data_IF_634967128929
#
_entry.id   IF_634967128929
#
_cell.length_a   1.000
_cell.length_b   1.000
_cell.length_c   1.000
_cell.angle_alpha   90.00
_cell.angle_beta   90.00
_cell.angle_gamma   90.00
#
_symmetry.space_group_name_H-M   'P 1'
#
loop_
_entity.id
_entity.type
_entity.pdbx_description
1 polymer ?
#
# COMPACT_ATOMS: atom_id res chain seq x y z
N UNK A 1 25.64 2.10 13.86
CA UNK A 1 24.65 0.94 14.44
C UNK A 1 23.61 1.27 15.74
N UNK A 2 22.62 0.68 15.54
CA UNK A 2 21.18 1.16 17.01
C UNK A 2 21.56 0.31 17.75
N UNK A 3 21.75 1.39 18.94
CA UNK A 3 22.15 0.68 20.61
C UNK A 3 20.55 -0.16 20.31
N UNK A 4 21.34 -1.26 21.96
CA UNK A 4 20.75 -2.25 22.17
C UNK A 4 19.03 -1.10 22.75
N UNK A 5 18.96 -0.32 23.33
CA UNK A 5 17.87 0.53 23.66
C UNK A 5 16.97 0.96 22.62
N UNK A 6 17.68 1.77 21.90
CA UNK A 6 16.70 2.02 20.56
C UNK A 6 16.01 0.70 20.04
N UNK A 7 17.03 -0.49 19.76
CA UNK A 7 16.14 -1.94 19.57
C UNK A 7 14.80 -1.72 19.98
N UNK A 8 14.89 -2.03 21.44
CA UNK A 8 13.98 -2.02 22.69
C UNK A 8 13.10 -1.44 22.55
N UNK A 9 13.18 0.26 21.77
CA UNK A 9 12.58 1.46 21.88
C UNK A 9 11.52 0.62 20.89
N UNK A 10 12.08 0.14 19.80
CA UNK A 10 11.81 0.30 18.33
C UNK A 10 10.29 -0.64 18.20
N UNK A 11 10.87 -2.01 19.25
CA UNK A 11 10.05 -3.31 19.20
C UNK A 11 8.83 -2.66 20.21
N UNK A 12 9.03 -1.49 21.43
CA UNK A 12 7.82 -1.33 22.55
C UNK A 12 7.00 -0.58 21.70
N UNK A 13 7.38 0.48 20.60
CA UNK A 13 7.06 1.25 19.62
C UNK A 13 5.85 0.38 19.06
N UNK A 14 5.91 -0.66 17.85
CA UNK A 14 5.32 -1.36 17.46
C UNK A 14 4.75 -1.84 17.79
N UNK A 15 4.67 -2.94 19.13
CA UNK A 15 3.85 -3.47 20.05
C UNK A 15 3.22 -2.50 20.71
N UNK A 16 3.31 -1.64 20.58
CA UNK A 16 2.41 -0.64 20.78
C UNK A 16 1.17 -0.10 20.04
N UNK A 17 1.49 0.06 19.15
CA UNK A 17 0.99 0.80 17.68
C UNK A 17 -0.01 -0.14 16.97
N UNK A 18 0.21 -1.29 17.09
CA UNK A 18 -0.05 -2.63 16.64
C UNK A 18 -1.91 -2.70 17.70
N UNK A 19 -1.47 -2.67 19.24
CA UNK A 19 -2.69 -2.97 19.78
C UNK A 19 -3.97 -1.47 19.47
N UNK A 20 -3.67 -0.88 18.47
CA UNK A 20 -4.61 0.14 18.03
C UNK A 20 -5.90 -1.00 16.93
N UNK A 21 -6.75 -0.90 17.11
CA UNK A 21 -7.70 -1.06 16.16
C UNK A 21 -7.95 -0.20 14.97
N UNK A 22 -7.17 -0.49 14.05
CA UNK A 22 -6.95 0.68 12.84
C UNK A 22 -8.03 0.62 11.44
N UNK A 23 -8.54 -0.94 11.58
CA UNK A 23 -8.86 -1.67 10.63
C UNK A 23 -9.69 -0.63 9.41
N UNK A 24 -9.60 -0.09 8.21
CA UNK A 24 -10.37 0.48 7.19
C UNK A 24 -11.46 0.23 7.11
N UNK A 25 -12.43 0.78 6.48
CA UNK A 25 -13.84 0.15 5.92
C UNK A 25 -14.06 0.30 5.01
N UNK A 26 -14.35 -1.20 4.13
CA UNK A 26 -14.72 -0.77 2.55
C UNK A 26 -15.60 -0.14 2.41
N UNK A 27 -15.83 0.79 0.90
CA UNK A 27 -16.66 1.34 0.70
C UNK A 27 -17.02 3.01 1.62
N UNK A 28 -16.48 2.70 2.75
CA UNK A 28 -16.54 3.98 3.42
C UNK A 28 -16.78 5.84 2.07
N UNK A 29 -17.65 6.38 3.26
CA UNK A 29 -17.75 7.50 2.11
C UNK A 29 -16.98 8.54 2.98
N UNK A 30 -16.24 8.79 4.01
CA UNK A 30 -15.27 9.49 4.69
C UNK A 30 -14.45 9.11 5.07
N UNK A 31 -13.46 10.03 5.47
CA UNK A 31 -12.10 9.42 6.15
C UNK A 31 -11.90 10.44 7.71
N UNK A 32 -11.66 9.46 8.84
CA UNK A 32 -10.84 8.10 8.82
C UNK A 32 -12.19 7.46 8.96
N UNK A 33 -12.20 5.81 7.77
CA UNK A 33 -13.42 5.00 7.92
C UNK A 33 -13.50 4.20 9.20
N UNK A 34 -12.60 4.68 10.48
CA UNK A 34 -12.81 3.89 11.74
C UNK A 34 -11.61 4.81 12.60
N UNK A 35 -12.76 4.93 14.03
CA UNK A 35 -12.33 5.85 15.15
C UNK A 35 -10.74 5.10 15.21
N UNK A 36 -10.47 3.88 15.07
CA UNK A 36 -9.14 3.77 15.88
C UNK A 36 -8.16 4.38 15.35
N UNK A 37 -7.91 4.70 13.95
CA UNK A 37 -7.05 5.64 12.74
C UNK A 37 -7.50 6.94 13.68
N UNK A 38 -7.88 7.50 14.03
CA UNK A 38 -8.26 8.91 14.79
C UNK A 38 -7.63 8.70 16.56
N UNK A 39 -8.02 7.54 16.72
CA UNK A 39 -6.95 7.43 18.10
C UNK A 39 -5.43 7.33 17.82
N UNK A 40 -5.23 6.51 17.28
CA UNK A 40 -3.76 6.20 16.80
C UNK A 40 -2.90 7.36 16.46
N UNK A 41 -3.60 8.61 15.72
CA UNK A 41 -3.23 9.45 14.94
C UNK A 41 -3.06 10.85 16.03
N UNK A 42 -3.92 10.59 17.23
CA UNK A 42 -3.72 11.32 18.28
C UNK A 42 -2.67 11.08 19.60
N UNK A 43 -2.48 9.42 19.37
CA UNK A 43 -0.99 9.29 19.96
C UNK A 43 0.28 9.97 19.43
N UNK A 44 0.33 9.95 18.20
CA UNK A 44 0.98 10.11 17.53
C UNK A 44 1.44 11.83 17.52
N UNK A 45 0.59 12.32 17.62
CA UNK A 45 0.94 13.70 17.74
C UNK A 45 1.79 13.87 19.49
N UNK A 46 1.23 13.10 20.08
CA UNK A 46 1.47 13.68 21.51
C UNK A 46 3.19 13.23 21.20
N UNK A 47 3.69 12.27 20.72
CA UNK A 47 4.71 11.38 20.76
C UNK A 47 5.47 12.47 19.56
N UNK A 48 4.94 12.85 18.62
CA UNK A 48 5.93 14.01 17.96
C UNK A 48 6.24 15.34 18.73
N UNK A 49 5.22 16.15 19.34
CA UNK A 49 5.65 16.95 19.91
C UNK A 49 6.00 16.29 21.39
N UNK A 50 6.16 15.51 21.99
CA UNK A 50 7.06 14.84 22.41
C UNK A 50 9.00 14.63 22.16
N UNK A 51 9.31 14.42 20.93
CA UNK A 51 10.41 14.31 20.03
C UNK A 51 10.83 15.90 19.74
N UNK A 52 10.00 17.00 20.21
CA UNK A 52 10.20 18.57 19.96
C UNK A 52 10.09 18.79 17.92
N UNK A 53 9.70 17.90 17.97
CA UNK A 53 8.96 18.47 16.18
C UNK A 53 7.51 19.66 16.12
N UNK A 54 7.89 20.35 15.15
CA UNK A 54 7.41 21.64 15.03
C UNK A 54 5.91 21.47 14.32
N UNK A 55 4.40 22.07 14.29
CA UNK A 55 3.69 22.42 13.98
C UNK A 55 3.26 20.81 13.57
N UNK A 56 2.99 20.35 14.68
CA UNK A 56 2.21 19.22 14.63
C UNK A 56 0.70 19.14 14.60
N UNK A 57 0.26 19.01 13.71
CA UNK A 57 -1.10 18.89 13.24
C UNK A 57 -2.09 17.39 13.31
N UNK A 58 -2.78 17.21 13.67
CA UNK A 58 -3.74 16.17 13.50
C UNK A 58 -5.18 16.99 12.51
N UNK A 59 -5.66 16.35 11.44
CA UNK A 59 -6.71 17.33 10.46
C UNK A 59 -8.14 16.46 11.01
N UNK A 60 -9.37 17.12 10.67
CA UNK A 60 -9.93 15.95 11.09
C UNK A 60 -10.49 14.29 10.38
N UNK A 61 -9.63 14.64 9.62
CA UNK A 61 -9.42 13.11 8.58
C UNK A 61 -8.34 12.31 9.52
N UNK A 62 -7.88 12.78 10.25
CA UNK A 62 -6.81 12.07 10.71
C UNK A 62 -5.60 11.83 10.15
N UNK A 63 -5.60 12.92 9.27
CA UNK A 63 -3.76 13.25 8.72
C UNK A 63 -3.07 13.36 9.75
N UNK A 64 -2.29 13.15 9.83
CA UNK A 64 -1.39 13.53 10.99
C UNK A 64 0.16 14.52 10.08
N UNK A 65 0.41 15.96 10.73
CA UNK A 65 1.66 15.91 9.97
C UNK A 65 2.79 17.03 10.95
N UNK A 66 3.59 16.72 10.38
CA UNK A 66 4.68 17.40 11.00
C UNK A 66 6.18 18.08 10.80
N UNK A 67 7.05 18.90 11.33
CA UNK A 67 7.79 19.16 10.44
C UNK A 67 9.32 19.14 12.15
N UNK A 68 10.70 18.42 11.42
CA UNK A 68 11.18 18.70 11.79
C UNK A 68 12.45 19.95 11.27
N UNK A 69 12.80 21.15 11.60
CA UNK A 69 13.66 21.58 11.36
C UNK A 69 15.59 21.11 11.11
N UNK A 70 15.82 21.57 10.02
CA UNK A 70 17.29 21.17 9.97
C UNK A 70 17.98 22.02 10.70
N UNK A 71 19.31 20.70 11.71
CA UNK A 71 19.94 21.49 12.67
C UNK A 71 21.53 21.90 12.42
N UNK A 72 21.70 21.43 10.80
CA UNK A 72 22.76 21.75 10.49
C UNK A 72 22.58 22.79 8.71
N UNK A 73 23.13 23.82 8.99
CA UNK A 73 22.08 24.84 8.12
C UNK A 73 22.91 25.03 6.40
N UNK A 74 24.08 23.66 6.54
CA UNK A 74 24.21 23.83 5.00
C UNK A 74 23.03 22.34 4.35
N UNK A 75 22.36 22.24 4.91
CA UNK A 75 21.24 21.06 4.71
C UNK A 75 19.94 21.37 4.55
N UNK A 76 19.83 22.10 3.29
CA UNK A 76 18.79 22.80 2.70
C UNK A 76 17.37 22.03 2.32
N UNK A 77 17.86 20.62 1.87
CA UNK A 77 17.02 20.00 1.26
C UNK A 77 15.66 19.48 2.50
N UNK A 78 14.74 19.91 2.00
CA UNK A 78 12.85 18.75 2.81
C UNK A 78 12.99 17.57 2.42
N UNK A 79 12.97 16.95 3.15
CA UNK A 79 12.72 15.59 2.95
C UNK A 79 11.04 15.11 3.80
N UNK A 80 10.46 14.56 2.98
CA UNK A 80 9.20 14.09 3.32
C UNK A 80 9.04 12.56 3.83
N UNK A 81 8.88 11.96 4.92
CA UNK A 81 8.81 10.80 5.39
C UNK A 81 6.96 10.30 5.54
N UNK A 82 6.66 9.27 5.29
CA UNK A 82 4.81 8.84 4.97
C UNK A 82 4.75 7.67 5.65
N UNK A 83 3.91 7.33 6.43
CA UNK A 83 3.41 5.83 6.63
C UNK A 83 1.78 5.95 6.72
N UNK A 84 1.36 4.91 6.36
CA UNK A 84 -0.41 5.08 6.93
C UNK A 84 -0.91 4.20 8.25
N UNK A 85 -1.75 4.81 8.88
CA UNK A 85 -2.53 4.56 10.00
C UNK A 85 -3.37 3.12 9.92
N UNK A 86 -4.17 2.74 9.28
CA UNK A 86 -5.06 1.67 8.83
C UNK A 86 -4.62 0.71 8.61
N UNK A 87 -5.25 -0.47 8.58
CA UNK A 87 -4.56 -2.27 8.36
C UNK A 87 -5.68 -2.25 7.55
N UNK A 88 -5.32 -3.11 6.42
CA UNK A 88 -6.08 -3.85 5.76
C UNK A 88 -7.51 -4.53 5.74
N UNK A 89 -8.73 -4.09 5.05
CA UNK A 89 -10.20 -4.67 5.49
C UNK A 89 -10.06 -6.38 4.98
N UNK A 90 -8.87 -7.09 4.37
CA UNK A 90 -9.18 -8.71 4.14
C UNK A 90 -9.10 -9.06 5.45
N UNK A 91 -8.21 -9.13 6.34
CA UNK A 91 -8.42 -9.65 7.47
C UNK A 91 -8.69 -9.10 8.60
N UNK A 92 -9.19 -9.79 9.57
CA UNK A 92 -9.01 -8.69 10.75
C UNK A 92 -7.92 -8.38 11.68
N UNK A 93 -8.06 -7.12 11.87
CA UNK A 93 -7.24 -6.10 12.80
C UNK A 93 -7.48 -6.18 14.12
N UNK A 94 -8.17 -6.66 14.93
CA UNK A 94 -8.83 -6.26 16.17
C UNK A 94 -8.33 -7.12 17.14
N UNK A 95 -7.47 -6.62 18.35
CA UNK A 95 -7.26 -6.98 19.54
C UNK A 95 -6.17 -8.03 18.89
N UNK A 96 -5.04 -7.31 18.03
CA UNK A 96 -4.25 -8.07 17.54
C UNK A 96 -2.90 -8.81 18.79
N UNK A 97 -2.98 -10.24 18.76
CA UNK A 97 -2.00 -10.47 19.95
C UNK A 97 -0.48 -10.83 19.44
N UNK A 98 0.63 -10.32 19.49
CA UNK A 98 1.47 -10.42 19.12
C UNK A 98 2.49 -11.35 20.19
N UNK A 99 3.30 -12.08 19.16
CA UNK A 99 4.17 -13.23 19.64
C UNK A 99 5.51 -12.58 18.96
N UNK A 100 6.28 -12.81 20.24
CA UNK A 100 7.97 -12.59 19.72
C UNK A 100 8.82 -13.85 19.54
N UNK A 101 9.42 -14.11 18.51
CA UNK A 101 10.33 -15.37 18.28
C UNK A 101 11.17 -14.95 18.16
N UNK A 102 11.88 -14.92 19.15
CA UNK A 102 14.06 -14.74 19.85
C UNK A 102 14.50 -15.59 18.52
N UNK A 103 15.02 -15.34 17.53
CA UNK A 103 16.54 -16.22 17.24
C UNK A 103 16.01 -16.89 16.14
N UNK A 104 14.76 -17.11 15.51
CA UNK A 104 14.40 -17.86 14.28
C UNK A 104 14.80 -19.12 14.13
N UNK A 105 14.87 -20.53 14.06
CA UNK A 105 15.80 -21.26 14.19
C UNK A 105 15.79 -21.98 12.37
N UNK A 106 14.50 -21.62 12.09
CA UNK A 106 13.83 -22.34 10.72
C UNK A 106 13.18 -22.99 10.67
N UNK A 107 12.02 -23.71 10.21
CA UNK A 107 11.37 -24.28 10.06
C UNK A 107 10.05 -23.61 10.15
N UNK A 108 8.54 -24.54 10.44
CA UNK A 108 7.77 -23.79 10.49
C UNK A 108 6.97 -23.13 11.88
N UNK A 109 6.68 -21.74 11.77
CA UNK A 109 6.49 -20.82 12.88
C UNK A 109 4.45 -21.11 13.68
N UNK A 110 4.07 -21.85 14.37
CA UNK A 110 2.80 -22.57 15.05
C UNK A 110 2.17 -21.05 15.42
N UNK A 111 1.17 -20.65 15.00
CA UNK A 111 0.18 -19.58 15.32
C UNK A 111 -0.36 -19.61 16.28
N UNK A 112 -0.60 -19.41 17.83
CA UNK A 112 -1.60 -19.28 18.62
C UNK A 112 -1.43 -20.58 19.34
N UNK A 113 -2.68 -21.48 19.30
CA UNK A 113 -2.86 -22.35 19.68
C UNK A 113 -2.28 -23.67 18.33
N UNK A 114 -1.63 -23.47 17.40
CA UNK A 114 -1.43 -24.25 16.67
C UNK A 114 -2.04 -24.62 15.62
N UNK A 115 -2.91 -24.55 14.80
CA UNK A 115 -3.82 -24.61 14.05
C UNK A 115 -3.27 -23.99 12.74
N UNK A 116 -3.25 -23.05 12.56
CA UNK A 116 -1.85 -22.14 11.54
C UNK A 116 -1.05 -22.21 11.61
N UNK A 117 -0.02 -22.18 10.57
CA UNK A 117 1.41 -22.13 10.63
C UNK A 117 2.15 -21.40 9.43
N UNK A 118 2.79 -20.48 9.65
CA UNK A 118 3.73 -20.16 8.59
C UNK A 118 5.24 -20.51 8.42
N UNK A 119 4.82 -21.42 6.86
CA UNK A 119 5.65 -22.42 6.61
C UNK A 119 7.09 -22.32 5.84
N UNK A 120 8.50 -22.21 5.75
CA UNK A 120 8.96 -21.97 4.63
C UNK A 120 8.90 -22.76 3.58
N UNK A 121 7.94 -23.87 3.34
CA UNK A 121 7.18 -24.76 2.75
C UNK A 121 6.89 -24.12 1.42
N UNK A 122 6.06 -22.83 1.63
CA UNK A 122 5.19 -22.36 1.37
C UNK A 122 5.76 -20.69 1.01
N UNK A 123 6.75 -20.15 1.75
CA UNK A 123 7.02 -18.99 2.43
C UNK A 123 8.57 -19.11 2.44
N UNK A 124 9.02 -19.16 1.02
CA UNK A 124 11.02 -19.71 0.89
C UNK A 124 11.99 -18.24 1.35
N UNK A 125 11.04 -17.65 1.97
CA UNK A 125 11.35 -16.21 2.03
C UNK A 125 11.94 -16.22 3.48
N UNK A 126 11.62 -16.97 4.14
CA UNK A 126 11.76 -17.84 5.72
C UNK A 126 13.00 -18.26 5.93
N UNK A 127 13.50 -18.75 5.25
CA UNK A 127 15.17 -19.45 4.76
C UNK A 127 16.35 -17.78 4.96
N UNK A 128 15.65 -16.74 4.71
CA UNK A 128 16.92 -15.42 4.51
C UNK A 128 16.42 -15.01 6.16
N UNK A 129 15.27 -15.34 7.11
CA UNK A 129 15.01 -15.10 8.27
C UNK A 129 15.74 -15.49 9.57
N UNK A 130 15.99 -17.04 9.09
CA UNK A 130 17.01 -18.17 10.26
C UNK A 130 18.11 -17.09 11.39
N UNK A 131 18.08 -17.14 11.98
CA UNK A 131 18.56 -15.86 13.48
C UNK A 131 18.14 -14.73 13.65
N UNK A 132 17.22 -14.41 12.95
CA UNK A 132 16.45 -12.89 12.97
C UNK A 132 15.09 -13.29 14.22
N UNK A 133 15.04 -12.10 14.95
CA UNK A 133 13.72 -12.08 15.68
C UNK A 133 12.72 -11.44 14.75
N UNK A 134 11.56 -12.65 15.18
CA UNK A 134 10.29 -12.40 13.95
C UNK A 134 9.29 -11.80 15.12
N UNK A 135 8.59 -10.99 15.01
CA UNK A 135 7.28 -10.64 15.24
C UNK A 135 5.75 -11.45 14.32
N UNK A 136 4.95 -12.19 15.14
CA UNK A 136 3.76 -12.71 14.26
C UNK A 136 2.78 -12.68 15.14
N UNK A 137 1.31 -12.79 14.83
CA UNK A 137 -0.05 -12.50 15.26
C UNK A 137 -0.30 -13.89 15.75
N UNK A 138 -1.04 -14.11 16.48
CA UNK A 138 -1.59 -15.29 17.39
C UNK A 138 -2.72 -16.06 15.78
N UNK A 139 -2.41 -16.16 14.58
CA UNK A 139 -3.25 -16.45 13.40
C UNK A 139 -4.87 -16.43 13.42
N UNK A 140 -5.25 -15.44 14.62
CA UNK A 140 -6.71 -15.38 14.32
C UNK A 140 -6.97 -13.97 13.76
N UNK A 141 -5.84 -12.96 13.60
CA UNK A 141 -5.79 -11.57 13.36
C UNK A 141 -4.46 -11.71 11.72
N UNK A 142 -4.55 -10.34 11.02
CA UNK A 142 -3.24 -10.06 10.96
C UNK A 142 -2.38 -9.22 11.61
N UNK A 143 -1.10 -8.97 11.51
CA UNK A 143 -0.26 -8.35 12.48
C UNK A 143 -0.18 -6.87 12.51
N UNK A 144 -0.81 -6.44 11.38
CA UNK A 144 -0.69 -5.05 11.23
C UNK A 144 0.70 -4.44 11.07
N UNK A 145 2.23 -5.11 10.58
CA UNK A 145 3.07 -4.48 10.38
C UNK A 145 2.91 -3.37 8.75
N UNK A 146 2.26 -3.73 7.93
CA UNK A 146 1.46 -3.14 7.26
C UNK A 146 0.34 -2.27 7.71
N UNK A 147 0.56 -1.10 8.13
CA UNK A 147 1.89 -0.38 8.03
C UNK A 147 2.34 0.23 9.53
N UNK A 148 1.97 -0.26 10.45
CA UNK A 148 2.40 0.08 11.56
C UNK A 148 4.08 -0.28 11.96
N UNK A 149 4.75 -0.64 11.53
CA UNK A 149 5.79 -0.94 11.05
C UNK A 149 6.90 0.05 10.29
N UNK A 150 6.28 1.07 9.27
CA UNK A 150 6.91 2.20 9.25
C UNK A 150 6.65 3.41 9.76
N UNK A 151 5.59 3.21 10.41
CA UNK A 151 5.36 4.17 11.70
C UNK A 151 6.58 4.35 12.68
N UNK A 152 6.69 3.26 13.39
CA UNK A 152 7.74 3.13 14.15
C UNK A 152 9.09 3.14 13.79
N UNK A 153 8.86 2.50 12.76
CA UNK A 153 10.51 2.87 12.16
C UNK A 153 10.71 4.58 11.79
N UNK A 154 9.95 5.26 11.42
CA UNK A 154 9.96 6.70 11.39
C UNK A 154 10.13 7.48 12.82
N UNK A 155 8.92 6.93 13.83
CA UNK A 155 9.15 7.37 15.08
C UNK A 155 10.73 6.95 15.72
N UNK A 156 11.02 6.29 15.64
CA UNK A 156 12.22 5.67 16.49
C UNK A 156 13.71 6.65 15.48
N UNK A 157 13.57 6.29 13.85
CA UNK A 157 14.43 6.93 13.74
C UNK A 157 14.99 8.51 13.71
N UNK A 158 13.41 9.54 14.19
CA UNK A 158 13.32 10.98 14.87
C UNK A 158 13.75 11.13 16.37
N UNK A 159 13.56 10.05 17.16
CA UNK A 159 13.99 9.90 18.43
C UNK A 159 15.44 9.87 18.36
N UNK A 160 16.15 8.83 17.90
CA UNK A 160 17.78 8.73 17.29
C UNK A 160 18.15 10.25 17.10
N UNK A 161 17.60 10.72 16.01
CA UNK A 161 18.20 11.44 15.26
C UNK A 161 18.47 12.82 16.28
N UNK A 162 17.02 12.89 17.09
CA UNK A 162 17.07 13.76 18.71
C UNK A 162 18.25 13.43 19.59
N UNK A 163 18.16 12.29 20.19
CA UNK A 163 18.68 12.10 21.27
C UNK A 163 20.46 12.36 20.72
N UNK A 164 20.85 11.91 19.87
CA UNK A 164 22.47 11.95 19.75
C UNK A 164 22.57 13.10 18.61
N UNK A 165 21.88 14.24 18.33
CA UNK A 165 22.30 15.30 17.69
C UNK A 165 23.07 15.34 16.38
N UNK A 166 22.37 14.21 15.70
CA UNK A 166 22.75 13.98 14.28
C UNK A 166 22.57 14.92 13.75
N UNK A 167 23.66 15.50 12.87
CA UNK A 167 23.25 16.64 11.26
C UNK A 167 22.13 15.86 10.66
N UNK A 168 21.07 16.69 9.94
CA UNK A 168 19.88 16.37 9.18
C UNK A 168 19.27 17.61 8.65
N UNK A 169 18.70 17.26 7.48
CA UNK A 169 18.15 18.00 6.91
C UNK A 169 16.73 18.24 7.18
N UNK A 170 15.79 19.53 6.64
CA UNK A 170 14.36 19.54 6.95
C UNK A 170 13.49 18.22 6.90
N UNK A 171 12.87 17.79 7.91
CA UNK A 171 12.00 16.69 8.04
C UNK A 171 10.45 16.82 7.95
N UNK A 172 9.58 16.26 7.09
CA UNK A 172 8.55 16.32 6.86
C UNK A 172 7.96 14.88 7.51
N UNK A 173 6.95 15.19 8.39
CA UNK A 173 6.59 13.07 8.49
C UNK A 173 4.98 13.53 8.41
N UNK A 174 3.96 12.73 7.99
CA UNK A 174 3.33 12.24 7.93
C UNK A 174 2.27 11.32 7.93
N UNK A 175 1.25 11.15 8.75
CA UNK A 175 0.47 9.67 8.88
C UNK A 175 -0.61 9.44 8.31
N UNK A 176 -0.77 8.86 7.34
CA UNK A 176 -2.27 9.07 6.09
C UNK A 176 -3.01 7.73 7.17
N UNK A 177 -4.66 7.97 6.81
CA UNK A 177 -5.62 7.38 7.61
C UNK A 177 -6.18 6.76 5.97
N UNK A 178 -6.75 5.09 5.94
CA UNK A 178 -7.45 4.86 4.95
C UNK A 178 -7.10 4.11 3.67
N UNK A 179 -5.41 4.28 3.82
CA UNK A 179 -4.23 3.88 2.35
C UNK A 179 -5.43 2.94 1.79
N UNK A 180 -5.39 1.64 2.84
CA UNK A 180 -5.79 0.30 1.99
C UNK A 180 -7.20 0.63 1.74
N UNK A 181 -7.79 0.86 1.47
CA UNK A 181 -9.65 1.66 0.71
C UNK A 181 -8.74 3.17 -0.78
N UNK A 182 -7.92 3.48 -0.58
CA UNK A 182 -7.66 4.38 -1.45
C UNK A 182 -8.28 5.72 -1.25
N UNK A 183 -8.61 5.89 0.12
CA UNK A 183 -9.69 7.15 0.54
C UNK A 183 -9.08 8.25 1.71
N UNK A 184 -8.02 7.77 2.04
CA UNK A 184 -7.34 8.93 3.03
C UNK A 184 -6.48 10.09 2.32
N UNK A 185 -5.71 9.58 1.25
CA UNK A 185 -4.81 10.46 0.74
C UNK A 185 -5.13 11.58 -0.01
N UNK A 186 -6.81 11.84 -0.53
CA UNK A 186 -7.01 12.65 -0.85
C UNK A 186 -7.64 13.73 0.07
N UNK A 187 -7.22 13.30 1.12
CA UNK A 187 -7.13 14.65 2.49
C UNK A 187 -5.91 15.07 2.58
N UNK A 188 -4.93 14.67 1.46
CA UNK A 188 -3.48 15.18 2.21
C UNK A 188 -2.98 16.48 1.62
N UNK A 189 -2.67 17.42 2.63
CA UNK A 189 -2.78 18.55 2.27
C UNK A 189 -1.22 18.79 1.44
N UNK A 190 -1.26 18.19 0.27
CA UNK A 190 0.31 18.55 -0.39
C UNK A 190 1.21 19.52 -0.77
N UNK A 191 0.38 20.78 -0.64
CA UNK A 191 1.00 22.09 -0.68
C UNK A 191 1.57 22.80 0.47
N UNK A 192 0.62 22.40 1.67
CA UNK A 192 1.32 22.60 3.00
C UNK A 192 2.08 21.52 3.65
N UNK A 193 2.52 20.31 2.92
CA UNK A 193 3.70 19.15 3.51
C UNK A 193 4.60 20.10 2.61
N UNK A 194 4.93 20.34 1.79
CA UNK A 194 5.59 21.53 0.59
C UNK A 194 7.42 20.46 1.17
N UNK A 195 7.82 19.44 0.39
CA UNK A 195 9.13 19.33 0.33
C UNK A 195 9.50 19.19 -1.01
N UNK A 196 10.83 18.45 -0.72
CA UNK A 196 11.74 18.77 -2.54
C UNK A 196 11.52 17.27 -2.67
N UNK A 197 11.21 16.08 -1.89
CA UNK A 197 10.20 14.67 -2.47
C UNK A 197 10.08 14.07 -0.84
N UNK A 198 9.21 12.98 -1.03
CA UNK A 198 8.97 12.26 0.19
C UNK A 198 9.18 10.32 -0.17
N UNK A 199 9.11 10.08 0.81
CA UNK A 199 9.30 8.43 1.10
C UNK A 199 8.15 7.93 1.99
N UNK A 200 7.23 7.29 1.35
CA UNK A 200 6.75 5.79 1.95
C UNK A 200 7.57 4.65 2.43
N UNK A 201 7.24 5.15 3.69
CA UNK A 201 8.26 3.56 4.40
C UNK A 201 6.59 2.77 4.53
N UNK A 202 6.52 2.02 3.43
CA UNK A 202 5.40 0.92 3.38
C UNK A 202 5.50 -0.39 2.49
N UNK A 203 6.69 -0.74 2.55
CA UNK A 203 7.19 -1.28 1.14
C UNK A 203 7.78 -2.71 2.43
N UNK A 204 8.06 -4.15 1.65
CA UNK A 204 8.11 -5.49 1.97
C UNK A 204 9.79 -5.95 2.48
N UNK A 205 10.33 -6.47 1.62
CA UNK A 205 11.65 -7.86 2.02
C UNK A 205 12.53 -6.54 2.23
N UNK A 206 12.97 -6.39 3.24
CA UNK A 206 14.94 -5.76 3.32
C UNK A 206 15.25 -5.25 1.97
N UNK A 207 15.78 -4.36 1.40
CA UNK A 207 16.43 -3.48 0.25
C UNK A 207 15.51 -3.65 -1.13
N UNK A 208 14.07 -3.25 -0.80
CA UNK A 208 12.68 -3.07 -1.59
C UNK A 208 13.34 -1.59 -2.05
N UNK A 209 13.07 -1.13 -3.24
CA UNK A 209 13.12 0.64 -3.48
C UNK A 209 12.09 0.15 -4.40
N UNK A 210 10.82 1.28 -4.49
CA UNK A 210 9.61 0.96 -5.72
C UNK A 210 9.39 2.39 -6.05
N UNK A 211 9.70 2.77 -7.18
CA UNK A 211 9.41 3.80 -7.57
C UNK A 211 8.71 4.20 -9.14
N UNK A 212 7.92 3.10 -9.10
CA UNK A 212 7.35 2.23 -10.56
C UNK A 212 6.15 1.42 -9.93
N UNK A 213 5.07 2.35 -10.33
CA UNK A 213 3.50 1.30 -9.85
C UNK A 213 2.69 1.26 -11.32
N UNK A 214 1.90 0.38 -11.34
CA UNK A 214 0.50 0.29 -12.61
C UNK A 214 -0.14 1.55 -12.79
N UNK A 215 -0.44 1.81 -13.76
CA UNK A 215 -1.84 2.84 -13.97
C UNK A 215 -2.74 1.90 -13.78
N UNK A 216 -3.87 2.25 -13.18
CA UNK A 216 -5.32 1.45 -12.89
C UNK A 216 -6.18 2.02 -13.08
N UNK A 217 -7.46 1.30 -13.88
CA UNK A 217 -8.71 1.91 -14.10
C UNK A 217 -9.91 1.01 -13.48
N UNK A 218 -11.28 1.04 -13.66
CA UNK A 218 -11.34 0.19 -12.89
C UNK A 218 -13.41 0.52 -13.83
N UNK A 219 -13.85 -0.85 -14.96
CA UNK A 219 -14.84 -0.48 -15.59
C UNK A 219 -15.78 -1.31 -15.32
N UNK A 220 -16.93 -0.92 -15.25
CA UNK A 220 -18.29 -1.44 -14.61
C UNK A 220 -18.82 -1.74 -16.35
N UNK A 221 -19.30 -2.55 -16.56
CA UNK A 221 -20.44 -3.03 -17.72
C UNK A 221 -21.89 -3.53 -17.07
N UNK A 222 -22.47 -2.81 -17.94
CA UNK A 222 -24.00 -3.00 -17.22
C UNK A 222 -25.03 -3.75 -18.27
N UNK A 223 -25.56 -4.62 -18.10
CA UNK A 223 -26.18 -5.89 -19.17
C UNK A 223 -27.53 -5.59 -18.75
N UNK A 224 -28.84 -5.28 -19.54
CA UNK A 224 -29.74 -5.45 -19.76
C UNK A 224 -30.78 -6.74 -20.33
N UNK A 225 -31.65 -7.22 -19.20
CA UNK A 225 -32.78 -8.13 -19.83
C UNK A 225 -33.45 -7.83 -19.90
N UNK A 226 -34.50 -9.03 -20.18
CA UNK A 226 -35.94 -9.11 -20.17
C UNK A 226 -36.05 -10.57 -19.86
N UNK A 227 -37.01 -10.90 -18.50
CA UNK A 227 -37.52 -11.64 -18.10
C UNK A 227 -38.72 -11.44 -18.39
N UNK A 228 -38.97 -13.38 -18.49
CA UNK A 228 -39.96 -14.07 -18.98
C UNK A 228 -40.30 -15.26 -18.43
N UNK A 229 -41.29 -16.25 -18.13
CA UNK A 229 -41.35 -17.86 -17.57
C UNK A 229 -40.96 -18.37 -18.73
N UNK A 230 -39.74 -18.94 -17.98
CA UNK A 230 -38.66 -19.87 -19.70
C UNK A 230 -39.69 -20.83 -20.05
N UNK A 231 -40.93 -21.27 -19.83
CA UNK A 231 -41.51 -21.95 -20.69
C UNK A 231 -42.12 -21.24 -21.87
N UNK A 232 -42.11 -20.33 -21.58
CA UNK A 232 -42.36 -18.94 -22.95
C UNK A 232 -41.50 -18.06 -23.30
N UNK A 233 -40.15 -18.46 -22.97
CA UNK A 233 -39.10 -17.35 -23.64
C UNK A 233 -38.84 -17.35 -24.98
N UNK A 234 -39.42 -18.42 -25.94
CA UNK A 234 -38.47 -18.61 -27.20
C UNK A 234 -38.87 -17.56 -28.05
N UNK A 235 -37.69 -16.84 -28.31
CA UNK A 235 -37.81 -15.49 -28.91
C UNK A 235 -38.28 -13.89 -28.05
N UNK A 236 -38.47 -14.26 -26.80
CA UNK A 236 -38.91 -13.26 -25.97
C UNK A 236 -38.28 -12.50 -25.02
N UNK A 237 -37.30 -14.09 -24.17
CA UNK A 237 -36.60 -13.34 -23.17
C UNK A 237 -35.22 -13.31 -23.63
N UNK A 238 -34.58 -11.81 -22.88
CA UNK A 238 -32.94 -11.72 -23.18
C UNK A 238 -32.52 -11.87 -21.78
N UNK A 239 -31.70 -13.19 -21.66
CA UNK A 239 -30.87 -13.21 -19.77
C UNK A 239 -29.73 -12.59 -19.82
N UNK A 240 -29.67 -11.57 -19.38
CA UNK A 240 -28.88 -10.27 -19.11
C UNK A 240 -27.29 -11.22 -18.45
N UNK A 241 -27.82 -12.09 -17.97
CA UNK A 241 -26.67 -13.23 -17.27
C UNK A 241 -25.68 -14.21 -18.45
N UNK A 242 -26.48 -14.76 -19.63
CA UNK A 242 -25.85 -15.00 -20.61
C UNK A 242 -25.05 -14.17 -21.26
N UNK A 243 -25.91 -13.33 -21.49
CA UNK A 243 -24.96 -12.11 -22.34
C UNK A 243 -23.52 -11.16 -21.89
N UNK A 244 -23.31 -11.13 -20.03
CA UNK A 244 -22.24 -11.19 -19.86
C UNK A 244 -21.79 -11.67 -19.77
N UNK A 245 -21.98 -13.49 -19.51
CA UNK A 245 -20.99 -14.50 -19.67
C UNK A 245 -20.07 -14.91 -21.22
N UNK A 246 -21.21 -14.67 -22.14
CA UNK A 246 -20.83 -14.28 -23.51
C UNK A 246 -19.61 -13.24 -23.73
N UNK A 247 -19.71 -11.32 -23.07
CA UNK A 247 -18.62 -11.27 -22.84
C UNK A 247 -17.66 -11.11 -22.35
N UNK A 248 -17.52 -12.17 -21.20
CA UNK A 248 -16.71 -12.32 -20.69
C UNK A 248 -15.63 -13.08 -21.68
N UNK A 249 -16.04 -13.73 -22.47
CA UNK A 249 -15.16 -14.63 -23.18
C UNK A 249 -13.97 -13.78 -24.88
N UNK A 250 -14.57 -12.37 -24.56
CA UNK A 250 -14.12 -11.90 -25.50
C UNK A 250 -12.55 -11.37 -24.91
N UNK A 251 -12.26 -11.45 -23.37
CA UNK A 251 -10.78 -10.89 -23.17
C UNK A 251 -9.78 -12.03 -23.29
N UNK A 252 -9.15 -11.65 -22.92
CA UNK A 252 -7.81 -12.73 -23.58
C UNK A 252 -7.30 -13.44 -22.64
N UNK A 253 -7.60 -14.47 -22.29
CA UNK A 253 -7.18 -15.84 -21.43
C UNK A 253 -5.87 -15.76 -20.96
N UNK A 254 -4.96 -14.73 -21.28
CA UNK A 254 -3.68 -15.06 -20.74
C UNK A 254 -3.22 -13.93 -19.54
N UNK A 255 -4.33 -12.67 -20.24
CA UNK A 255 -4.15 -11.33 -19.62
C UNK A 255 -4.93 -11.30 -18.44
N UNK A 256 -4.45 -12.16 -17.28
CA UNK A 256 -5.33 -11.79 -16.49
C UNK A 256 -4.03 -12.21 -14.76
N UNK A 257 -4.59 -11.44 -13.71
CA UNK A 257 -3.20 -11.70 -12.12
C UNK A 257 -2.65 -12.99 -12.23
N UNK A 258 -3.65 -14.47 -12.25
CA UNK A 258 -3.10 -15.57 -12.12
C UNK A 258 -2.39 -15.93 -13.25
N UNK A 259 -1.96 -15.33 -14.66
CA UNK A 259 -1.05 -15.60 -15.73
C UNK A 259 0.00 -14.62 -15.83
N UNK A 260 0.22 -13.29 -15.21
CA UNK A 260 0.70 -12.24 -15.96
C UNK A 260 1.98 -12.03 -14.81
N UNK A 261 3.05 -11.83 -14.62
CA UNK A 261 4.02 -11.36 -13.60
C UNK A 261 4.62 -10.31 -14.09
N UNK A 262 6.13 -9.49 -13.29
CA UNK A 262 6.63 -8.53 -13.54
C UNK A 262 5.95 -7.23 -13.62
N UNK A 263 5.52 -6.69 -15.40
CA UNK A 263 5.50 -5.41 -15.87
C UNK A 263 4.03 -6.20 -16.62
N UNK A 264 4.08 -6.99 -16.59
CA UNK A 264 2.87 -7.59 -17.81
C UNK A 264 1.58 -6.66 -17.22
N UNK A 265 0.65 -6.59 -17.98
CA UNK A 265 -0.48 -6.08 -17.47
C UNK A 265 -2.07 -6.77 -17.65
N UNK A 266 -2.75 -6.22 -17.05
CA UNK A 266 -4.11 -7.32 -16.70
C UNK A 266 -5.38 -6.69 -17.13
N UNK A 267 -6.64 -7.90 -17.20
CA UNK A 267 -7.90 -7.46 -16.93
C UNK A 267 -8.24 -8.26 -16.07
N UNK A 268 -8.79 -7.73 -14.44
CA UNK A 268 -9.25 -8.64 -13.63
C UNK A 268 -11.25 -8.32 -13.38
N UNK A 269 -11.68 -9.96 -13.79
CA UNK A 269 -13.07 -9.69 -13.46
C UNK A 269 -12.85 -9.91 -11.73
N UNK A 270 -13.66 -9.14 -11.46
CA UNK A 270 -13.42 -8.77 -9.78
C UNK A 270 -14.81 -9.03 -9.22
N UNK A 271 -15.79 -8.53 -9.59
CA UNK A 271 -17.26 -8.90 -9.54
C UNK A 271 -18.07 -9.19 -10.41
N UNK A 272 -19.16 -9.70 -10.15
CA UNK A 272 -20.40 -10.85 -11.25
C UNK A 272 -21.40 -10.48 -10.31
N UNK A 273 -22.21 -9.45 -10.21
CA UNK A 273 -23.48 -9.48 -10.09
C UNK A 273 -24.95 -9.26 -10.41
N UNK A 274 -25.55 -9.91 -9.88
CA UNK A 274 -27.20 -9.16 -10.98
C UNK A 274 -28.05 -11.07 -11.40
N UNK A 275 -28.89 -10.37 -11.69
CA UNK A 275 -30.32 -11.82 -12.70
C UNK A 275 -30.29 -11.35 -13.74
N UNK A 276 -31.38 -11.95 -14.55
CA UNK A 276 -31.93 -11.98 -15.57
C UNK A 276 -32.34 -10.71 -16.12
N UNK A 277 -32.48 -9.47 -15.46
CA UNK A 277 -32.98 -8.25 -15.58
C UNK A 277 -31.82 -7.83 -16.03
N UNK A 278 -30.73 -7.38 -14.99
CA UNK A 278 -29.85 -6.67 -14.49
C UNK A 278 -28.69 -7.72 -14.57
N UNK A 279 -27.33 -6.82 -15.05
CA UNK A 279 -26.19 -8.11 -14.42
C UNK A 279 -24.73 -6.39 -14.57
N UNK A 280 -24.09 -6.36 -13.51
CA UNK A 280 -22.95 -5.77 -13.27
C UNK A 280 -21.62 -6.23 -13.33
N UNK A 281 -20.67 -6.50 -14.33
CA UNK A 281 -19.32 -6.62 -14.38
C UNK A 281 -18.69 -6.22 -13.82
N UNK A 282 -17.57 -6.15 -12.84
CA UNK A 282 -16.54 -4.87 -12.65
C UNK A 282 -15.25 -5.46 -12.97
N UNK A 283 -14.54 -4.83 -13.49
CA UNK A 283 -13.39 -5.12 -14.24
C UNK A 283 -11.94 -4.34 -13.59
N UNK A 284 -10.57 -4.57 -13.30
CA UNK A 284 -9.79 -4.31 -12.98
C UNK A 284 -8.84 -3.83 -13.93
N UNK A 285 -8.42 -2.85 -14.59
CA UNK A 285 -7.42 -2.70 -15.55
C UNK A 285 -6.50 -2.47 -15.06
N UNK A 286 -4.98 -2.97 -15.35
CA UNK A 286 -4.03 -2.20 -14.82
C UNK A 286 -2.99 -2.80 -16.05
N UNK A 287 -1.78 -1.79 -16.16
CA UNK A 287 -0.51 -2.07 -16.75
C UNK A 287 0.60 -0.78 -16.63
N UNK A 288 1.13 -0.98 -16.86
CA UNK A 288 2.71 -0.25 -16.24
C UNK A 288 2.72 0.69 -17.02
N UNK A 289 2.64 0.35 -18.53
CA UNK A 289 3.13 1.71 -19.81
C UNK A 289 1.59 2.12 -19.70
N UNK A 290 1.52 3.43 -19.87
CA UNK A 290 0.47 4.57 -20.20
C UNK A 290 -0.59 4.12 -22.04
N UNK A 291 0.48 3.61 -22.87
CA UNK A 291 0.00 3.65 -24.47
C UNK A 291 -0.72 2.34 -24.33
N UNK A 292 -0.35 1.20 -23.80
CA UNK A 292 -0.89 -0.11 -23.33
C UNK A 292 -2.31 0.10 -22.67
N UNK A 293 -2.01 1.02 -21.43
CA UNK A 293 -2.91 1.14 -20.38
C UNK A 293 -4.68 1.60 -21.52
N UNK A 294 -3.94 2.65 -22.11
CA UNK A 294 -5.09 3.51 -22.99
C UNK A 294 -5.61 2.28 -24.18
N UNK A 295 -4.85 1.62 -24.47
CA UNK A 295 -5.44 0.33 -25.28
C UNK A 295 -6.01 -0.47 -24.33
N UNK A 296 -6.06 -0.87 -23.22
CA UNK A 296 -6.93 -1.72 -23.05
C UNK A 296 -8.32 -0.92 -22.02
N UNK A 297 -8.22 0.33 -22.09
CA UNK A 297 -9.50 0.84 -21.89
C UNK A 297 -10.09 0.90 -23.07
N UNK A 298 -9.30 1.19 -24.26
CA UNK A 298 -9.89 1.25 -25.56
C UNK A 298 -10.35 -0.57 -26.28
N UNK A 299 -9.46 -1.10 -25.77
CA UNK A 299 -10.30 -2.72 -26.30
C UNK A 299 -11.60 -3.13 -25.46
N UNK A 300 -11.79 -2.51 -24.06
CA UNK A 300 -13.12 -3.10 -23.67
C UNK A 300 -14.25 -1.55 -24.24
N UNK A 301 -14.14 -0.92 -24.48
CA UNK A 301 -15.33 0.07 -25.08
C UNK A 301 -15.58 -0.55 -27.01
N UNK A 302 -14.38 -0.65 -27.86
CA UNK A 302 -14.69 -1.38 -28.88
C UNK A 302 -15.55 -2.78 -28.39
N UNK A 303 -15.09 -3.40 -27.46
CA UNK A 303 -16.05 -4.67 -27.29
C UNK A 303 -17.05 -4.25 -26.54
N UNK A 304 -17.62 -3.41 -26.24
CA UNK A 304 -19.36 -3.18 -26.11
C UNK A 304 -19.97 -2.68 -27.40
N UNK A 305 -19.18 -1.71 -27.97
CA UNK A 305 -19.48 -1.51 -29.31
C UNK A 305 -20.27 -2.25 -30.09
N UNK A 306 -18.82 -3.52 -30.36
CA UNK A 306 -19.25 -5.04 -31.10
C UNK A 306 -20.62 -5.27 -31.00
N UNK A 307 -20.36 -5.45 -29.28
CA UNK A 307 -21.78 -6.53 -29.05
C UNK A 307 -23.12 -5.82 -28.63
N UNK A 308 -23.03 -4.27 -28.64
CA UNK A 308 -24.27 -3.76 -29.23
C UNK A 308 -24.81 -3.89 -30.48
N UNK A 309 -23.83 -3.59 -31.26
CA UNK A 309 -24.42 -3.83 -32.63
C UNK A 309 -24.84 -5.18 -32.88
N UNK A 310 -23.74 -6.43 -32.86
CA UNK A 310 -24.15 -7.47 -33.00
C UNK A 310 -25.56 -8.05 -32.56
N UNK A 311 -25.64 -7.82 -31.42
CA UNK A 311 -26.75 -8.48 -30.74
C UNK A 311 -28.23 -7.56 -30.67
N UNK A 312 -28.40 -6.29 -31.59
CA UNK A 312 -29.48 -5.72 -31.81
C UNK A 312 -30.13 -5.73 -30.15
N UNK A 313 -29.68 -4.79 -29.49
CA UNK A 313 -30.18 -5.16 -27.74
C UNK A 313 -31.10 -3.51 -27.92
N UNK A 314 -32.68 -3.65 -27.41
CA UNK A 314 -33.34 -2.39 -27.11
C UNK A 314 -32.68 -1.39 -26.20
N UNK A 315 -31.77 -2.42 -25.42
CA UNK A 315 -31.61 -1.29 -23.84
C UNK A 315 -29.91 -1.57 -24.76
N UNK A 316 -28.89 -0.77 -24.83
CA UNK A 316 -27.55 -1.25 -25.03
C UNK A 316 -26.75 -1.72 -23.79
N UNK A 317 -25.76 -2.50 -23.62
CA UNK A 317 -24.87 -2.23 -22.63
C UNK A 317 -24.21 -1.54 -22.43
N UNK A 318 -24.00 -0.68 -20.91
CA UNK A 318 -23.34 0.47 -20.78
C UNK A 318 -21.95 0.28 -20.33
N UNK A 319 -21.06 1.25 -20.32
CA UNK A 319 -19.98 1.27 -20.00
C UNK A 319 -19.44 2.53 -18.97
N UNK A 320 -18.97 2.42 -17.96
CA UNK A 320 -18.51 3.47 -17.13
C UNK A 320 -16.23 3.16 -17.08
N UNK A 321 -16.11 4.07 -16.98
CA UNK A 321 -14.52 3.89 -16.70
C UNK A 321 -14.28 4.58 -16.17
N UNK A 322 -13.66 4.28 -14.50
CA UNK A 322 -12.64 5.51 -14.09
C UNK A 322 -11.39 4.80 -13.77
N UNK A 323 -10.25 6.04 -14.30
CA UNK A 323 -9.03 5.69 -13.67
C UNK A 323 -8.62 6.16 -12.36
N UNK A 324 -7.91 5.64 -11.52
CA UNK A 324 -8.17 5.00 -9.81
C UNK A 324 -6.93 5.93 -9.69
N UNK A 325 -5.63 5.58 -10.11
CA UNK A 325 -4.51 5.94 -9.77
C UNK A 325 -3.34 6.01 -11.38
N UNK A 326 -2.09 6.64 -11.37
CA UNK A 326 -1.15 6.72 -12.42
C UNK A 326 -0.18 5.94 -12.07
N UNK A 327 1.12 5.86 -12.58
CA UNK A 327 2.34 5.12 -12.65
C UNK A 327 3.33 6.70 -12.14
N UNK A 328 3.82 5.96 -10.59
CA UNK A 328 4.54 7.26 -9.90
C UNK A 328 5.39 7.53 -10.88
N UNK A 329 6.10 6.47 -11.43
CA UNK A 329 7.71 6.66 -12.48
C UNK A 329 7.60 7.75 -12.93
N UNK A 330 6.96 8.32 -14.05
CA UNK A 330 6.56 9.76 -14.67
C UNK A 330 6.76 11.19 -13.52
N UNK A 331 6.52 11.15 -12.84
CA UNK A 331 7.02 12.13 -11.76
C UNK A 331 8.75 11.76 -10.95
N UNK A 332 8.53 10.74 -10.46
CA UNK A 332 9.74 10.42 -9.86
C UNK A 332 10.98 10.40 -10.91
N UNK A 333 10.86 9.90 -12.20
CA UNK A 333 11.98 9.90 -13.03
C UNK A 333 12.54 11.51 -13.17
N UNK A 334 11.54 12.88 -12.61
CA UNK A 334 12.00 13.87 -12.53
C UNK A 334 12.87 14.18 -11.34
N UNK A 335 13.24 13.48 -10.33
CA UNK A 335 13.59 13.63 -9.27
C UNK A 335 14.37 12.44 -9.01
N UNK A 336 15.63 11.99 -9.72
CA UNK A 336 16.12 11.34 -9.74
C UNK A 336 17.30 11.21 -8.46
N UNK A 337 17.31 12.06 -7.72
CA UNK A 337 18.20 12.46 -6.48
C UNK A 337 17.11 11.71 -5.58
N UNK A 338 15.56 11.33 -5.74
CA UNK A 338 15.17 10.92 -4.81
C UNK A 338 15.56 9.31 -4.46
N UNK A 339 15.61 8.93 -5.76
CA UNK A 339 16.15 7.12 -5.75
C UNK A 339 17.37 7.10 -5.54
N UNK A 340 18.45 7.78 -5.95
CA UNK A 340 19.97 7.94 -5.55
C UNK A 340 20.34 8.15 -4.20
N UNK A 341 19.28 8.75 -3.32
CA UNK A 341 19.80 8.84 -1.89
C UNK A 341 19.46 7.89 -1.36
N UNK A 342 18.05 6.84 -1.69
CA UNK A 342 17.86 5.72 -1.22
C UNK A 342 18.55 4.28 -1.33
N UNK A 343 19.31 4.50 -2.73
CA UNK A 343 19.99 3.50 -2.92
C UNK A 343 21.40 4.02 -2.26
N UNK A 344 22.03 5.08 -2.16
CA UNK A 344 23.08 5.24 -1.04
C UNK A 344 23.10 5.07 0.29
N UNK A 345 21.91 5.44 0.75
CA UNK A 345 21.64 5.25 2.49
C UNK A 345 21.13 3.91 2.33
N UNK A 346 21.03 2.86 1.55
CA UNK A 346 20.80 1.48 1.44
C UNK A 346 22.18 1.29 1.72
N UNK A 347 22.92 1.27 0.59
CA UNK A 347 24.82 0.67 0.63
C UNK A 347 25.33 0.79 1.81
N UNK A 348 25.22 2.36 2.24
CA UNK A 348 25.98 2.39 3.56
C UNK A 348 25.79 2.10 4.53
N UNK A 349 24.62 0.94 4.57
CA UNK A 349 24.09 0.62 5.91
C UNK A 349 24.43 -1.10 5.19
N UNK A 350 24.72 -1.71 4.73
CA UNK A 350 25.02 -2.59 4.10
C UNK A 350 23.85 -3.41 3.18
N UNK A 351 22.78 -2.97 3.18
CA UNK A 351 21.44 -3.22 2.54
C UNK A 351 22.00 -3.20 0.61
N UNK A 352 21.52 -4.35 -0.04
CA UNK A 352 21.86 -3.97 -1.27
C UNK A 352 20.47 -3.68 -1.90
N UNK A 353 20.19 -2.59 -2.48
CA UNK A 353 19.03 -2.17 -3.05
C UNK A 353 18.43 -3.21 -4.34
N UNK A 354 17.06 -3.19 -4.18
CA UNK A 354 16.41 -4.04 -5.15
C UNK A 354 14.61 -3.45 -5.42
N UNK A 355 15.47 -2.91 -6.63
CA UNK A 355 14.41 -1.89 -7.72
C UNK A 355 13.15 -3.13 -8.00
N UNK A 356 12.10 -2.95 -7.58
CA UNK A 356 10.79 -3.73 -7.49
C UNK A 356 9.66 -2.58 -8.36
N UNK A 357 8.98 -3.35 -9.21
CA UNK A 357 7.63 -2.33 -9.79
C UNK A 357 6.43 -2.76 -8.89
N UNK A 358 5.85 -2.21 -8.23
CA UNK A 358 4.56 -2.22 -7.38
C UNK A 358 3.50 -2.67 -8.16
N UNK A 359 2.85 -3.80 -8.48
CA UNK A 359 1.45 -4.90 -8.77
C UNK A 359 0.23 -3.85 -8.42
N UNK A 360 0.56 -2.96 -7.42
CA UNK A 360 -0.69 -2.00 -7.34
C UNK A 360 -0.37 -0.62 -7.20
N UNK A 361 -1.38 -0.03 -6.27
CA UNK A 361 -1.22 1.38 -5.48
C UNK A 361 -0.84 1.79 -4.20
N UNK A 362 -0.15 2.90 -4.43
CA UNK A 362 0.36 3.19 -2.46
C UNK A 362 -0.20 4.76 -2.38
N UNK A 363 0.12 4.96 -1.56
CA UNK A 363 -0.23 6.86 -1.25
C UNK A 363 0.79 7.47 -2.25
N UNK A 364 1.68 6.87 -1.77
CA UNK A 364 2.91 7.54 -2.81
C UNK A 364 2.87 7.45 -5.04
N UNK A 365 2.08 6.56 -5.14
CA UNK A 365 1.20 6.37 -6.35
C UNK A 365 0.09 8.11 -6.61
N UNK A 366 -0.28 8.11 -5.55
CA UNK A 366 -1.60 9.16 -5.42
C UNK A 366 -0.65 10.48 -5.39
N UNK A 367 0.06 11.06 -4.23
CA UNK A 367 1.57 11.99 -4.53
C UNK A 367 1.84 12.36 -5.15
N UNK A 368 2.32 11.10 -6.42
CA UNK A 368 3.47 11.57 -7.80
C UNK A 368 1.90 12.25 -8.49
N UNK A 369 0.73 11.55 -8.62
CA UNK A 369 0.23 12.75 -9.25
C UNK A 369 -0.38 13.75 -9.15
N UNK A 370 0.02 14.03 -7.46
CA UNK A 370 -0.13 15.64 -7.09
C UNK A 370 1.40 16.51 -7.22
N UNK A 371 1.97 15.65 -8.03
CA UNK A 371 3.63 16.39 -8.79
C UNK A 371 4.46 16.11 -7.60
N UNK A 372 4.46 15.20 -6.46
CA UNK A 372 5.31 15.05 -5.34
C UNK A 372 5.65 13.78 -5.53
N UNK A 373 7.08 13.70 -6.14
CA UNK A 373 7.96 12.75 -6.16
C UNK A 373 8.25 11.70 -4.93
N UNK A 374 7.65 10.60 -4.78
CA UNK A 374 7.45 9.69 -3.43
C UNK A 374 8.05 7.99 -3.42
N UNK A 375 8.89 7.78 -4.21
CA UNK A 375 9.42 6.73 -3.80
C UNK A 375 8.96 5.72 -2.65
N UNK A 376 8.84 4.29 -2.64
CA UNK A 376 8.24 3.53 -1.81
C UNK A 376 9.68 2.61 -0.80
N UNK A 377 9.73 2.70 -0.11
CA UNK A 377 11.27 2.06 0.51
C UNK A 377 10.45 0.75 1.90
N UNK A 378 11.24 -0.29 1.92
CA UNK A 378 10.81 -1.72 2.61
C UNK A 378 10.77 -1.68 3.80
N UNK A 379 9.89 -2.32 4.89
CA UNK A 379 9.91 -2.45 6.31
C UNK A 379 10.17 -3.10 6.98
N UNK A 380 10.69 -4.49 6.34
CA UNK A 380 11.13 -5.43 6.54
C UNK A 380 9.72 -6.66 7.06
N UNK A 381 9.17 -6.51 6.92
CA UNK A 381 7.65 -6.98 6.87
C UNK A 381 7.63 -8.08 5.36
N UNK A 382 6.16 -9.01 5.93
CA UNK A 382 6.09 -10.10 5.19
C UNK A 382 4.41 -10.49 5.09
N UNK A 383 3.80 -11.27 3.78
CA UNK A 383 3.19 -11.63 3.36
C UNK A 383 1.86 -10.58 4.60
N UNK A 384 1.71 -9.53 4.11
CA UNK A 384 0.47 -8.43 4.49
C UNK A 384 -0.73 -8.95 4.35
N UNK A 385 -1.63 -8.52 4.57
CA UNK A 385 -3.05 -8.66 4.72
C UNK A 385 -3.30 -10.23 4.59
N UNK A 386 -2.64 -10.77 5.50
CA UNK A 386 -2.99 -11.81 5.71
C UNK A 386 -2.44 -12.42 7.44
N UNK A 387 -3.11 -13.79 7.89
CA UNK A 387 -3.02 -14.31 9.42
C UNK A 387 -1.89 -14.74 9.69
N UNK A 388 -0.87 -14.78 8.10
CA UNK A 388 0.28 -15.25 8.03
C UNK A 388 1.28 -14.06 8.08
N UNK A 389 0.86 -13.03 8.31
CA UNK A 389 1.50 -11.63 8.36
C UNK A 389 2.80 -12.07 9.58
N UNK A 390 3.74 -11.32 9.30
CA UNK A 390 5.24 -11.50 10.02
C UNK A 390 6.12 -10.24 9.14
N UNK A 391 7.08 -9.53 10.96
CA UNK A 391 8.06 -8.69 10.40
C UNK A 391 9.15 -9.12 10.97
N UNK A 392 10.49 -8.79 10.68
CA UNK A 392 11.58 -8.90 11.31
C UNK A 392 11.91 -7.65 12.00
N UNK A 393 12.35 -7.81 13.15
CA UNK A 393 13.09 -6.80 13.96
C UNK A 393 14.59 -6.46 13.05
N UNK A 394 15.33 -7.15 12.80
CA UNK A 394 16.58 -7.07 12.32
C UNK A 394 16.04 -6.03 11.04
N UNK A 395 15.37 -6.46 10.08
CA UNK A 395 14.77 -5.44 9.18
C UNK A 395 13.95 -4.52 9.12
N UNK A 396 13.15 -4.04 10.16
CA UNK A 396 12.94 -3.02 10.90
C UNK A 396 13.84 -1.78 11.11
N UNK A 397 15.29 -2.51 12.06
CA UNK A 397 16.08 -1.89 12.16
C UNK A 397 17.24 -1.56 11.28
N UNK A 398 17.18 -2.17 9.95
CA UNK A 398 17.64 -1.87 8.82
C UNK A 398 17.05 -0.68 7.99
N UNK A 399 15.65 -0.67 8.31
CA UNK A 399 14.67 0.40 7.68
C UNK A 399 15.02 1.65 8.90
N UNK A 400 15.26 1.53 10.09
CA UNK A 400 15.44 3.06 10.58
C UNK A 400 17.16 3.50 10.27
N UNK A 401 17.81 2.81 10.16
CA UNK A 401 19.14 2.91 9.89
C UNK A 401 19.30 3.45 8.46
N UNK A 402 18.84 2.99 7.30
CA UNK A 402 18.31 3.96 6.43
C UNK A 402 17.81 4.83 6.07
N UNK A 403 16.74 5.23 6.67
CA UNK A 403 16.04 6.37 7.39
C UNK A 403 16.90 7.42 7.70
N UNK A 404 17.91 7.09 8.93
CA UNK A 404 19.12 8.08 9.30
C UNK A 404 20.07 8.94 8.28
N UNK A 405 19.93 7.69 7.57
CA UNK A 405 20.93 7.90 6.44
C UNK A 405 21.09 8.72 5.15
N UNK A 406 19.36 8.63 4.92
CA UNK A 406 18.98 9.72 4.09
C UNK A 406 19.00 11.06 4.32
N UNK A 407 18.65 10.97 5.96
CA UNK A 407 18.22 12.46 6.44
C UNK A 407 19.70 13.70 6.73
N UNK A 408 20.06 12.63 6.46
CA UNK A 408 21.56 13.15 6.68
C UNK A 408 22.17 14.19 5.66
N UNK A 409 21.60 13.75 4.08
CA UNK A 409 21.29 14.91 2.89
C UNK A 409 23.08 14.93 2.97
N UNK A 410 24.14 13.74 2.75
CA UNK A 410 25.17 13.92 2.39
C UNK A 410 25.50 14.20 0.81
N UNK A 411 25.74 15.23 0.46
CA UNK A 411 26.39 15.47 -1.21
C UNK A 411 25.32 15.36 -2.06
N UNK A 412 24.16 16.36 -1.21
CA UNK A 412 23.39 17.16 -2.03
C UNK A 412 22.62 18.73 -1.72
#
# INVERSE_FOLDING_TARGET
>A
MISQTDKTELLERFLHYVSFDTQSKPHAKHSPSSVGQMKLAMQLQKELIQLGLENVEVSKYAVVTAFLPANDPNLTKTIGLIAHLDTSPQCSGKNVRPEVIEQYRGGDIALGIGEEFISPVYYSFMQKLVGQTLIVADGTTLLGADNKAGIAEIMTALSILQKENIPHCNIRVAFTPDEEIGLGIHYFPVEKFSCDWAYTIDGGEVGELEYENFNAATAKVRFFGRSIHPGYAKGKMVNALTLACEFQQVFPVDEVPEKTDGKAGFYHLEDFSGDIEQVELTYLIRDFDEQNFAHRKAFIKSQVEKFNAKKGLKKPIELEIQDSYQNMYDVVKNAPQSIELADRAMKAVGVKPSHKPIRGGTDGAFLASKGLACPNIFTGGYNFHSKHELVSLQGMEKTVQVIIEMLKCKDL
#
